data_IF_342252381440
#
_entry.id   IF_342252381440
#
_cell.length_a   1.000
_cell.length_b   1.000
_cell.length_c   1.000
_cell.angle_alpha   90.00
_cell.angle_beta   90.00
_cell.angle_gamma   90.00
#
_symmetry.space_group_name_H-M   'P 1'
#
loop_
_entity.id
_entity.type
_entity.pdbx_description
1 polymer ?
#
# COMPACT_ATOMS: atom_id res chain seq x y z
N UNK A 1 6.83 38.60 -10.84
CA UNK A 1 7.47 38.11 -12.14
C UNK A 1 6.64 36.45 -12.30
N UNK A 2 5.73 36.36 -13.52
CA UNK A 2 4.75 35.61 -13.21
C UNK A 2 5.73 34.30 -13.59
N UNK A 3 5.26 32.95 -12.70
CA UNK A 3 5.96 31.81 -13.25
C UNK A 3 5.71 31.18 -14.82
N UNK A 4 6.67 31.20 -15.30
CA UNK A 4 6.12 30.47 -16.43
C UNK A 4 5.55 28.81 -16.01
N UNK A 5 4.40 28.93 -17.10
CA UNK A 5 4.03 27.78 -17.47
C UNK A 5 4.62 26.45 -17.60
N UNK A 6 4.86 25.73 -17.40
CA UNK A 6 5.64 24.57 -18.01
C UNK A 6 4.04 24.12 -18.57
N UNK A 7 4.91 23.67 -20.10
CA UNK A 7 4.23 23.45 -21.09
C UNK A 7 4.52 21.43 -20.98
N UNK A 8 3.62 20.64 -21.80
CA UNK A 8 2.91 19.35 -22.02
C UNK A 8 4.53 18.65 -21.83
N UNK A 9 5.36 19.14 -23.28
CA UNK A 9 6.51 18.35 -23.81
C UNK A 9 7.24 18.66 -22.55
N UNK A 10 7.41 19.40 -21.92
CA UNK A 10 8.27 19.33 -20.30
C UNK A 10 8.19 18.46 -19.65
N UNK A 11 6.76 17.37 -19.65
CA UNK A 11 6.20 16.34 -18.71
C UNK A 11 6.68 15.41 -19.31
N UNK A 12 6.50 15.39 -20.84
CA UNK A 12 6.87 13.90 -21.22
C UNK A 12 8.50 13.97 -21.73
N UNK A 13 9.15 14.78 -21.47
CA UNK A 13 10.48 14.82 -21.62
C UNK A 13 11.21 14.56 -20.44
N UNK A 14 10.60 15.23 -19.46
CA UNK A 14 10.61 14.97 -17.91
C UNK A 14 10.74 13.29 -17.16
N UNK A 15 9.22 12.56 -17.57
CA UNK A 15 9.10 11.26 -17.78
C UNK A 15 10.61 10.12 -18.28
N UNK A 16 10.86 10.53 -19.89
CA UNK A 16 11.58 9.51 -20.02
C UNK A 16 13.17 9.97 -19.92
N UNK A 17 13.22 10.93 -19.19
CA UNK A 17 14.81 11.25 -18.56
C UNK A 17 14.57 10.30 -17.22
N UNK A 18 13.34 10.64 -16.29
CA UNK A 18 13.36 9.97 -15.47
C UNK A 18 13.32 8.00 -15.60
N UNK A 19 12.64 7.65 -16.53
CA UNK A 19 13.10 6.54 -16.73
C UNK A 19 14.41 5.47 -17.02
N UNK A 20 14.98 6.63 -17.57
CA UNK A 20 16.50 6.26 -18.29
C UNK A 20 17.29 6.66 -17.17
N UNK A 21 16.79 7.30 -16.03
CA UNK A 21 17.79 7.54 -14.47
C UNK A 21 16.94 5.86 -14.11
N UNK A 22 15.74 5.31 -13.88
CA UNK A 22 15.74 4.11 -13.20
C UNK A 22 16.21 2.83 -13.90
N UNK A 23 16.21 3.14 -15.26
CA UNK A 23 16.82 1.99 -16.01
C UNK A 23 18.74 1.95 -15.51
N UNK A 24 19.08 2.94 -14.95
CA UNK A 24 20.25 2.58 -14.66
C UNK A 24 21.25 3.55 -15.84
N UNK A 25 20.48 3.89 -17.11
CA UNK A 25 21.11 4.23 -18.28
C UNK A 25 22.07 5.78 -18.22
N UNK A 26 21.19 7.40 -16.97
CA UNK A 26 21.78 8.39 -16.93
C UNK A 26 21.70 8.02 -15.66
N UNK A 27 22.97 9.52 -15.36
CA UNK A 27 23.11 9.80 -13.67
C UNK A 27 21.71 10.77 -13.28
N UNK A 28 21.26 10.77 -12.52
CA UNK A 28 20.23 12.06 -11.88
C UNK A 28 20.37 13.42 -12.24
N UNK A 29 22.29 13.69 -12.08
CA UNK A 29 22.46 15.17 -12.02
C UNK A 29 22.67 15.70 -13.49
N UNK A 30 23.18 14.47 -14.56
CA UNK A 30 23.23 14.58 -15.63
C UNK A 30 21.86 14.97 -16.47
N UNK A 31 21.07 14.05 -16.04
CA UNK A 31 19.46 14.05 -16.62
C UNK A 31 19.55 15.44 -16.59
N UNK A 32 19.52 16.01 -14.98
CA UNK A 32 18.48 17.25 -14.32
C UNK A 32 18.65 18.20 -15.69
N UNK A 33 20.28 18.35 -15.79
CA UNK A 33 20.83 19.69 -16.34
C UNK A 33 20.83 19.43 -17.62
N UNK A 34 20.46 18.73 -18.49
CA UNK A 34 20.30 18.21 -19.72
C UNK A 34 19.20 19.06 -20.75
N UNK A 35 18.09 18.49 -19.17
CA UNK A 35 16.47 18.00 -19.71
C UNK A 35 16.60 19.64 -19.33
N UNK A 36 17.13 21.01 -18.56
CA UNK A 36 17.25 21.97 -18.34
C UNK A 36 17.32 22.65 -19.95
N UNK A 37 18.42 22.64 -19.70
CA UNK A 37 18.91 23.47 -21.34
C UNK A 37 17.81 22.67 -22.46
N UNK A 38 17.61 21.87 -22.81
CA UNK A 38 17.27 21.40 -23.89
C UNK A 38 15.75 21.89 -24.27
N UNK A 39 14.94 22.00 -22.96
CA UNK A 39 13.77 22.96 -22.80
C UNK A 39 13.87 23.89 -22.20
N UNK A 40 14.87 24.53 -22.34
CA UNK A 40 15.40 26.15 -21.50
C UNK A 40 14.57 26.56 -20.15
N UNK A 41 14.23 25.98 -19.61
CA UNK A 41 13.67 25.52 -17.68
C UNK A 41 14.62 25.84 -16.50
N UNK A 42 14.05 26.29 -15.83
CA UNK A 42 15.32 26.53 -14.67
C UNK A 42 15.52 25.01 -13.96
N UNK A 43 16.66 24.88 -13.90
CA UNK A 43 17.12 23.32 -13.18
C UNK A 43 16.44 22.84 -12.29
N UNK A 44 16.09 23.82 -11.45
CA UNK A 44 14.97 22.98 -10.25
C UNK A 44 13.78 23.05 -10.54
N UNK A 45 13.02 23.02 -11.77
CA UNK A 45 11.94 22.46 -12.59
C UNK A 45 12.26 21.27 -13.37
N UNK A 46 13.02 21.47 -13.33
CA UNK A 46 13.85 19.82 -14.47
C UNK A 46 13.66 19.24 -12.60
N UNK A 47 14.44 19.22 -11.75
CA UNK A 47 15.02 18.54 -10.60
C UNK A 47 13.78 17.92 -10.05
N UNK A 48 12.61 18.94 -10.00
CA UNK A 48 11.34 19.15 -9.28
C UNK A 48 10.89 17.65 -10.38
N UNK A 49 10.50 17.55 -11.45
CA UNK A 49 9.38 16.59 -12.25
C UNK A 49 10.40 15.83 -12.23
N UNK A 50 11.45 15.29 -12.77
CA UNK A 50 12.25 13.90 -12.46
C UNK A 50 12.51 13.35 -11.45
N UNK A 51 12.36 13.96 -9.80
CA UNK A 51 12.45 13.49 -8.59
C UNK A 51 11.37 13.16 -8.20
N UNK A 52 10.23 14.02 -8.75
CA UNK A 52 8.96 13.68 -8.15
C UNK A 52 7.86 12.42 -8.80
N UNK A 53 8.99 11.94 -10.30
CA UNK A 53 8.79 10.48 -10.97
C UNK A 53 9.41 9.96 -10.21
N UNK A 54 10.27 9.78 -9.90
CA UNK A 54 11.45 8.91 -8.91
C UNK A 54 10.59 8.64 -7.91
N UNK A 55 10.17 9.62 -6.90
CA UNK A 55 9.64 9.34 -5.86
C UNK A 55 8.35 8.54 -5.82
N UNK A 56 7.61 8.82 -6.99
CA UNK A 56 6.34 8.70 -6.96
C UNK A 56 6.88 6.79 -7.36
N UNK A 57 7.91 5.82 -7.57
CA UNK A 57 8.13 4.95 -7.93
C UNK A 57 8.87 4.25 -6.99
N UNK A 58 9.08 4.76 -6.06
CA UNK A 58 10.10 4.39 -4.81
C UNK A 58 9.16 4.64 -3.55
N UNK A 59 8.28 4.86 -3.33
CA UNK A 59 7.12 5.27 -2.81
C UNK A 59 8.09 5.98 -0.94
N UNK A 60 8.65 7.48 -2.01
CA UNK A 60 8.97 8.08 -1.27
C UNK A 60 8.23 9.96 -1.71
N UNK A 61 8.27 10.27 -0.21
CA UNK A 61 7.63 11.84 -0.29
C UNK A 61 8.57 12.80 -1.07
N UNK A 62 8.13 13.81 -2.04
CA UNK A 62 8.86 14.66 -2.49
C UNK A 62 8.24 15.75 -1.68
N UNK A 63 9.24 16.82 -2.45
CA UNK A 63 8.88 18.30 -1.57
C UNK A 63 8.75 19.58 -2.32
N UNK A 64 9.14 18.73 -3.58
CA UNK A 64 8.92 19.57 -4.81
C UNK A 64 7.72 20.14 -5.36
N UNK A 65 7.28 21.23 -5.49
CA UNK A 65 6.16 21.72 -5.76
C UNK A 65 5.96 21.93 -6.95
N UNK A 66 5.22 20.89 -7.62
CA UNK A 66 4.97 20.33 -9.44
C UNK A 66 3.56 20.90 -9.22
N UNK A 67 3.54 21.08 -11.04
CA UNK A 67 1.52 21.67 -11.57
C UNK A 67 0.85 20.36 -11.18
N UNK A 68 -0.53 20.48 -11.14
CA UNK A 68 -1.82 19.43 -11.48
C UNK A 68 -1.59 18.78 -12.82
N UNK A 69 -0.79 19.48 -13.63
CA UNK A 69 -0.83 19.12 -14.98
C UNK A 69 0.10 18.32 -15.24
N UNK A 70 0.97 18.47 -14.71
CA UNK A 70 2.36 17.60 -14.74
C UNK A 70 1.88 16.31 -13.69
N UNK A 71 1.61 16.29 -12.84
CA UNK A 71 1.47 15.21 -12.03
C UNK A 71 0.30 14.68 -12.48
N UNK A 72 -0.99 14.86 -13.47
CA UNK A 72 -1.70 14.00 -14.00
C UNK A 72 -1.05 13.40 -15.46
N UNK A 73 0.05 13.83 -16.11
CA UNK A 73 0.93 13.32 -16.87
C UNK A 73 1.74 12.42 -16.66
N UNK A 74 2.20 12.29 -15.10
CA UNK A 74 2.86 11.63 -15.10
C UNK A 74 2.24 9.99 -14.27
N UNK A 75 1.07 10.13 -13.38
CA UNK A 75 0.46 9.15 -13.31
C UNK A 75 -0.22 8.41 -14.36
N UNK A 76 -0.75 9.24 -15.17
CA UNK A 76 -1.40 8.21 -16.44
C UNK A 76 -0.65 7.28 -17.28
N UNK A 77 1.00 8.18 -17.43
CA UNK A 77 1.81 7.07 -17.54
C UNK A 77 2.06 5.83 -16.59
N UNK A 78 2.20 5.83 -15.50
CA UNK A 78 1.99 4.88 -14.51
C UNK A 78 0.90 4.10 -14.48
N UNK A 79 -0.31 4.50 -14.23
CA UNK A 79 -1.51 4.25 -14.81
C UNK A 79 -1.16 3.00 -15.78
N UNK A 80 -0.90 3.40 -16.70
CA UNK A 80 -0.30 2.40 -18.14
C UNK A 80 0.42 1.31 -17.76
N UNK A 81 1.08 1.70 -17.03
CA UNK A 81 2.20 0.00 -16.88
C UNK A 81 1.95 -0.91 -15.66
N UNK A 82 1.24 -0.40 -14.65
CA UNK A 82 0.13 -1.41 -13.60
C UNK A 82 -0.58 -1.20 -12.86
N UNK A 83 -0.77 -1.63 -12.20
CA UNK A 83 -2.17 -1.32 -10.79
C UNK A 83 -1.18 -0.88 -9.53
N UNK A 84 -0.35 -2.06 -9.19
CA UNK A 84 0.64 -1.85 -8.67
C UNK A 84 1.45 -0.47 -8.30
N UNK A 85 1.98 0.01 -9.26
CA UNK A 85 2.92 0.94 -9.73
C UNK A 85 1.70 2.26 -9.45
N UNK A 86 0.46 2.30 -9.67
CA UNK A 86 -0.11 3.31 -9.15
C UNK A 86 -0.46 3.67 -8.00
N UNK A 87 -0.39 2.52 -7.15
CA UNK A 87 -0.92 2.32 -5.58
C UNK A 87 0.18 3.20 -5.07
N UNK A 88 1.44 2.50 -5.29
CA UNK A 88 2.68 3.11 -4.83
C UNK A 88 2.82 5.02 -5.33
N UNK A 89 2.93 4.94 -6.29
CA UNK A 89 2.49 5.89 -6.70
C UNK A 89 1.57 7.29 -6.41
N UNK A 90 0.60 7.11 -5.89
CA UNK A 90 -0.84 7.52 -5.06
C UNK A 90 -0.47 7.89 -3.80
N UNK A 91 0.31 6.77 -3.40
CA UNK A 91 0.77 6.99 -1.64
C UNK A 91 1.55 7.69 -1.52
N UNK A 92 2.58 7.88 -2.86
CA UNK A 92 3.91 9.07 -2.39
C UNK A 92 3.03 10.47 -2.75
N UNK A 93 1.75 10.81 -3.84
CA UNK A 93 1.55 11.71 -3.72
C UNK A 93 0.64 11.95 -2.62
N UNK A 94 0.30 11.47 -2.04
CA UNK A 94 -1.07 11.45 -0.32
C UNK A 94 0.36 12.24 0.36
N UNK A 95 1.31 11.24 0.34
CA UNK A 95 2.19 12.00 1.45
C UNK A 95 2.74 13.04 0.90
N UNK A 96 3.17 13.87 -0.12
CA UNK A 96 3.55 14.71 -0.66
C UNK A 96 2.13 15.79 -0.63
N UNK A 97 0.55 15.46 -0.81
CA UNK A 97 -0.59 16.45 -0.26
C UNK A 97 -0.66 16.86 1.31
N UNK A 98 -0.14 15.88 2.21
CA UNK A 98 0.48 16.27 3.34
C UNK A 98 1.43 17.11 4.06
N UNK A 99 2.36 16.97 3.29
CA UNK A 99 3.66 18.10 3.52
C UNK A 99 3.07 19.15 3.25
N UNK A 100 2.49 19.28 1.54
CA UNK A 100 2.49 20.54 1.11
C UNK A 100 0.67 21.32 1.99
N UNK A 101 0.22 21.02 2.77
CA UNK A 101 -0.98 21.40 3.46
C UNK A 101 0.05 21.54 5.06
N UNK A 102 0.79 21.13 5.68
CA UNK A 102 1.81 21.77 6.80
C UNK A 102 2.39 22.74 6.24
N UNK A 103 2.93 22.90 5.66
CA UNK A 103 3.76 24.29 4.90
C UNK A 103 3.13 25.41 4.61
N UNK A 104 2.25 24.84 3.36
CA UNK A 104 1.56 26.57 2.57
C UNK A 104 0.03 26.41 2.51
N UNK A 105 -0.41 25.00 3.39
CA UNK A 105 -1.86 25.29 4.00
C UNK A 105 -2.88 25.29 2.63
N UNK A 106 -2.51 25.22 0.95
CA UNK A 106 -3.46 25.46 0.07
C UNK A 106 -2.30 23.97 -1.04
N UNK A 107 -3.68 23.17 -1.57
CA UNK A 107 -3.14 22.38 -2.24
C UNK A 107 -4.20 22.15 -3.62
N UNK A 108 -5.07 23.36 -3.73
CA UNK A 108 -6.33 22.39 -4.80
C UNK A 108 -6.41 22.42 -6.06
N UNK A 109 -5.46 22.10 -6.72
CA UNK A 109 -5.10 21.39 -7.87
C UNK A 109 -5.04 19.48 -7.45
N UNK A 110 -4.24 19.21 -7.00
CA UNK A 110 -3.42 18.06 -5.89
C UNK A 110 -4.35 16.79 -5.98
N UNK A 111 -4.97 17.08 -5.03
CA UNK A 111 -6.03 16.37 -4.35
C UNK A 111 -6.73 15.93 -5.60
N UNK A 112 -7.20 16.39 -6.13
CA UNK A 112 -8.16 16.93 -7.06
C UNK A 112 -7.94 15.32 -8.49
N UNK A 113 -6.75 15.71 -8.57
CA UNK A 113 -5.61 14.45 -9.41
C UNK A 113 -6.03 13.62 -8.45
N UNK A 114 -5.44 13.41 -7.47
CA UNK A 114 -4.82 12.51 -6.55
C UNK A 114 -6.58 11.38 -6.31
N UNK A 115 -7.62 12.05 -6.12
CA UNK A 115 -9.06 11.26 -6.16
C UNK A 115 -9.38 11.18 -7.82
N UNK A 116 -9.36 11.57 -8.74
CA UNK A 116 -9.19 11.23 -9.96
C UNK A 116 -8.54 9.53 -10.01
N UNK A 117 -7.43 9.35 -9.93
CA UNK A 117 -6.37 8.24 -10.03
C UNK A 117 -6.82 7.58 -8.94
N UNK A 118 -7.56 7.73 -7.65
CA UNK A 118 -7.78 6.49 -6.90
C UNK A 118 -9.04 5.70 -7.68
N UNK A 119 -9.93 6.91 -8.35
CA UNK A 119 -11.38 6.58 -8.87
C UNK A 119 -10.95 5.29 -9.92
N UNK A 120 -9.96 5.78 -10.66
CA UNK A 120 -9.31 4.45 -11.69
C UNK A 120 -8.59 3.50 -11.31
N UNK A 121 -7.95 3.34 -10.57
CA UNK A 121 -7.30 2.42 -9.36
C UNK A 121 -8.62 1.43 -8.77
N UNK A 122 -9.46 2.02 -8.63
CA UNK A 122 -11.03 1.16 -8.08
C UNK A 122 -11.55 0.74 -9.19
N UNK A 123 -11.59 1.14 -10.29
CA UNK A 123 -11.75 0.53 -11.65
C UNK A 123 -10.92 -0.74 -11.74
N UNK A 124 -9.70 -0.73 -11.65
CA UNK A 124 -9.07 -2.17 -11.61
C UNK A 124 -8.85 -3.03 -10.59
N UNK A 125 -9.71 -2.79 -9.58
CA UNK A 125 -9.70 -3.57 -8.77
C UNK A 125 -10.37 -4.67 -8.24
N UNK A 126 -10.21 -6.28 -7.98
CA UNK A 126 -11.33 -6.91 -7.89
C UNK A 126 -11.98 -7.21 -6.30
N UNK A 127 -13.00 -8.01 -6.05
CA UNK A 127 -13.21 -8.44 -4.93
C UNK A 127 -12.01 -9.57 -4.40
N UNK A 128 -11.52 -9.50 -3.24
CA UNK A 128 -10.55 -10.30 -2.66
C UNK A 128 -10.97 -12.03 -2.56
N UNK A 129 -11.23 -12.08 -3.48
CA UNK A 129 -11.14 -14.08 -3.59
C UNK A 129 -9.49 -14.63 -3.64
N UNK A 130 -9.10 -14.12 -4.07
CA UNK A 130 -7.59 -14.55 -3.32
C UNK A 130 -6.95 -15.82 -2.80
N UNK A 131 -7.47 -15.13 -1.38
CA UNK A 131 -7.08 -16.25 -0.39
C UNK A 131 -7.57 -18.04 -0.65
N UNK A 132 -9.15 -18.04 -1.11
CA UNK A 132 -9.96 -19.10 -1.22
C UNK A 132 -9.41 -19.56 -2.98
N UNK A 133 -9.17 -18.77 -3.69
CA UNK A 133 -8.64 -19.50 -5.13
C UNK A 133 -7.65 -20.13 -4.56
N UNK A 134 -6.11 -19.46 -3.62
CA UNK A 134 -4.56 -19.86 -3.53
C UNK A 134 -5.17 -21.00 -2.88
N UNK A 135 -5.38 -21.41 -1.80
CA UNK A 135 -6.37 -22.48 -0.81
C UNK A 135 -6.42 -23.39 -1.87
N UNK A 136 -7.46 -23.71 -2.90
CA UNK A 136 -7.74 -24.75 -3.58
C UNK A 136 -6.35 -24.82 -4.60
N UNK A 137 -5.79 -23.58 -5.46
CA UNK A 137 -4.56 -24.17 -6.29
C UNK A 137 -3.62 -25.25 -5.40
N UNK A 138 -3.50 -24.58 -4.09
CA UNK A 138 -2.30 -25.13 -3.12
C UNK A 138 -2.84 -26.78 -2.52
N UNK A 139 -4.14 -26.93 -3.13
CA UNK A 139 -4.64 -28.34 -3.00
C UNK A 139 -4.85 -29.58 -3.82
N UNK A 140 -4.56 -28.42 -5.20
CA UNK A 140 -4.73 -29.00 -6.32
C UNK A 140 -3.21 -29.67 -6.30
N UNK A 141 -2.08 -28.79 -5.95
CA UNK A 141 -0.69 -28.78 -6.32
C UNK A 141 -0.07 -30.00 -5.06
N UNK A 142 -1.20 -29.89 -3.78
CA UNK A 142 -0.38 -30.97 -3.05
C UNK A 142 -1.02 -32.21 -3.28
N UNK A 143 -2.00 -32.51 -4.51
CA UNK A 143 -2.23 -33.91 -5.05
C UNK A 143 -1.37 -34.55 -5.97
N UNK A 144 -0.78 -33.49 -6.66
CA UNK A 144 1.02 -33.76 -7.34
C UNK A 144 2.26 -34.33 -6.22
N UNK A 145 2.88 -34.75 -6.93
CA UNK A 145 3.88 -35.76 -6.46
C UNK A 145 5.15 -34.32 -6.05
N UNK A 146 6.16 -34.54 -5.80
CA UNK A 146 6.96 -33.12 -5.39
C UNK A 146 7.78 -33.42 -6.61
N UNK A 147 8.01 -34.16 -7.09
CA UNK A 147 9.09 -34.27 -8.70
C UNK A 147 8.06 -33.36 -9.27
N UNK A 148 6.70 -33.44 -9.79
CA UNK A 148 5.63 -32.74 -10.44
C UNK A 148 6.02 -30.89 -10.08
N UNK A 149 5.83 -30.52 -8.98
CA UNK A 149 5.66 -29.67 -8.18
C UNK A 149 7.12 -28.77 -9.02
N UNK A 150 8.46 -29.11 -8.53
CA UNK A 150 9.82 -28.79 -8.85
C UNK A 150 9.65 -28.47 -10.30
N UNK A 151 9.14 -29.48 -11.66
CA UNK A 151 9.12 -29.37 -12.45
C UNK A 151 8.63 -28.09 -12.94
N UNK A 152 7.63 -27.81 -12.47
CA UNK A 152 6.78 -26.50 -12.61
C UNK A 152 7.21 -25.36 -12.33
N UNK A 153 7.94 -25.62 -10.84
CA UNK A 153 8.59 -24.49 -10.74
C UNK A 153 10.13 -23.87 -11.68
N UNK A 154 10.77 -24.78 -12.23
CA UNK A 154 11.84 -25.02 -12.81
C UNK A 154 11.11 -24.11 -13.86
N UNK A 155 10.27 -23.48 -14.76
CA UNK A 155 8.92 -23.11 -15.39
C UNK A 155 8.53 -22.02 -15.03
N UNK A 156 8.38 -21.33 -13.96
CA UNK A 156 7.99 -20.22 -13.40
C UNK A 156 8.77 -19.19 -13.39
N UNK A 157 8.28 -18.04 -13.84
CA UNK A 157 8.50 -17.12 -13.26
C UNK A 157 9.12 -17.16 -11.29
N UNK A 158 9.93 -16.76 -11.33
CA UNK A 158 10.49 -16.64 -9.69
C UNK A 158 9.99 -15.23 -9.64
N UNK A 159 9.15 -13.74 -9.78
CA UNK A 159 8.87 -13.24 -9.61
C UNK A 159 7.11 -13.38 -9.51
N UNK A 160 6.20 -12.97 -8.59
CA UNK A 160 4.60 -13.07 -8.41
C UNK A 160 4.24 -12.29 -9.03
N UNK A 161 2.92 -11.99 -9.86
CA UNK A 161 2.12 -11.02 -10.40
C UNK A 161 1.78 -10.29 -9.05
N UNK A 162 1.17 -9.28 -9.12
CA UNK A 162 0.77 -8.25 -7.97
C UNK A 162 -0.78 -8.33 -8.37
N UNK A 163 -1.49 -8.35 -7.58
CA UNK A 163 -3.04 -8.22 -7.82
C UNK A 163 -3.50 -7.15 -6.68
N UNK A 164 -4.01 -6.08 -7.29
CA UNK A 164 -4.95 -4.95 -6.41
C UNK A 164 -6.60 -5.84 -6.06
N UNK A 165 -6.65 -5.33 -4.77
CA UNK A 165 -8.11 -6.27 -4.25
C UNK A 165 -8.57 -4.66 -3.75
N UNK A 166 -10.00 -4.71 -3.60
CA UNK A 166 -10.59 -3.84 -3.34
C UNK A 166 -11.10 -4.21 -1.48
N UNK A 167 -10.48 -3.76 -0.27
CA UNK A 167 -10.75 -4.56 1.10
C UNK A 167 -12.12 -3.19 1.52
N UNK A 168 -13.43 -4.28 2.36
CA UNK A 168 -13.82 -3.10 3.05
C UNK A 168 -13.13 -3.49 4.35
N UNK A 169 -13.05 -2.59 4.77
CA UNK A 169 -12.34 -2.57 6.45
C UNK A 169 -13.48 -1.83 7.44
N UNK A 170 -13.92 -2.06 8.82
CA UNK A 170 -14.37 -1.83 9.56
C UNK A 170 -13.35 -0.73 10.32
N UNK A 171 -13.85 0.41 10.78
CA UNK A 171 -12.98 1.56 11.43
C UNK A 171 -13.67 1.41 12.95
N UNK A 172 -12.33 0.21 13.56
CA UNK A 172 -12.39 -0.16 15.04
C UNK A 172 -12.39 1.01 16.02
N UNK A 173 -13.24 1.58 17.05
CA UNK A 173 -13.33 1.88 18.16
C UNK A 173 -11.39 1.58 18.78
N UNK A 174 -10.48 2.89 19.06
CA UNK A 174 -9.60 2.17 19.54
C UNK A 174 -9.72 2.27 21.47
N UNK A 175 -10.60 2.55 21.29
CA UNK A 175 -10.91 2.43 23.52
C UNK A 175 -11.17 0.89 23.60
N UNK A 176 -11.82 0.60 22.69
CA UNK A 176 -12.57 -1.11 23.09
C UNK A 176 -11.05 -1.85 22.95
N UNK A 177 -10.57 -1.86 22.04
CA UNK A 177 -8.78 -2.51 21.67
C UNK A 177 -7.88 -2.26 23.16
N UNK A 178 -7.89 -0.89 23.59
CA UNK A 178 -7.26 -0.62 24.82
C UNK A 178 -7.29 -1.05 25.65
N UNK A 179 -8.42 -1.10 26.15
CA UNK A 179 -9.38 -1.44 27.48
C UNK A 179 -9.47 -2.99 27.21
N UNK A 180 -9.41 -3.72 26.07
CA UNK A 180 -9.20 -5.25 26.31
C UNK A 180 -7.77 -6.13 26.38
N UNK A 181 -7.12 -4.74 25.81
CA UNK A 181 -5.66 -5.10 25.87
C UNK A 181 -5.01 -4.95 27.19
N UNK A 182 -5.34 -3.94 28.24
CA UNK A 182 -5.38 -3.77 29.61
C UNK A 182 -6.02 -4.62 30.76
N UNK A 183 -6.83 -5.07 30.45
CA UNK A 183 -7.54 -6.54 30.83
C UNK A 183 -6.86 -7.29 30.60
N UNK A 184 -6.64 -7.56 29.65
CA UNK A 184 -5.93 -8.78 29.59
C UNK A 184 -4.24 -9.46 30.07
N UNK A 185 -3.92 -7.76 30.30
CA UNK A 185 -2.40 -8.10 31.05
C UNK A 185 -0.90 -8.79 30.34
N UNK A 186 -1.54 -8.70 29.05
CA UNK A 186 -0.62 -9.92 28.16
C UNK A 186 -0.41 -11.24 28.18
N UNK A 187 -1.83 -11.19 29.15
CA UNK A 187 -1.89 -13.43 28.92
C UNK A 187 -3.06 -12.95 27.94
N UNK A 188 -3.08 -14.59 26.79
CA UNK A 188 -4.12 -14.59 26.04
C UNK A 188 -5.88 -15.42 26.79
N UNK A 189 -6.58 -14.20 26.51
CA UNK A 189 -8.13 -14.98 27.52
C UNK A 189 -8.64 -16.28 27.03
N UNK A 190 -7.90 -16.70 25.92
CA UNK A 190 -8.63 -18.04 24.73
C UNK A 190 -7.63 -19.12 25.62
N UNK A 191 -6.27 -19.21 25.72
CA UNK A 191 -5.89 -20.40 26.38
C UNK A 191 -4.74 -19.90 27.62
N UNK A 192 -5.02 -18.64 28.05
CA UNK A 192 -4.67 -18.66 29.53
C UNK A 192 -2.97 -17.90 29.55
N UNK A 193 -2.29 -18.51 28.34
CA UNK A 193 -0.81 -18.25 28.30
C UNK A 193 -0.64 -16.79 28.28
N UNK A 194 0.73 -16.84 28.88
CA UNK A 194 1.70 -14.96 28.52
C UNK A 194 1.55 -15.04 26.55
N UNK A 195 1.56 -14.03 26.78
CA UNK A 195 1.95 -13.55 25.30
C UNK A 195 3.11 -14.24 24.76
N UNK A 196 3.55 -14.54 23.50
CA UNK A 196 4.56 -15.18 22.53
C UNK A 196 5.52 -14.45 22.44
N UNK A 197 5.35 -13.10 22.40
CA UNK A 197 6.61 -12.33 22.54
C UNK A 197 6.28 -10.67 22.77
N UNK A 198 7.43 -9.76 22.85
CA UNK A 198 7.52 -8.41 23.01
C UNK A 198 7.60 -7.74 21.56
N UNK A 199 6.39 -6.60 21.53
CA UNK A 199 6.76 -5.57 20.76
C UNK A 199 7.76 -5.20 20.94
N UNK A 200 8.47 -4.14 19.83
CA UNK A 200 9.46 -3.28 19.62
C UNK A 200 9.87 -2.20 20.87
N UNK A 201 8.16 -1.99 20.96
CA UNK A 201 8.20 -1.13 22.40
C UNK A 201 8.17 -1.70 23.81
N UNK A 202 7.89 -2.83 24.02
CA UNK A 202 8.50 -4.23 25.53
C UNK A 202 7.14 -4.24 25.28
N UNK A 203 5.42 -4.06 24.94
CA UNK A 203 4.46 -4.41 25.13
C UNK A 203 4.16 -5.86 24.72
N UNK A 204 3.41 -6.72 25.46
CA UNK A 204 2.91 -8.18 25.24
C UNK A 204 2.03 -8.03 23.70
N UNK A 205 2.53 -8.77 22.74
CA UNK A 205 1.88 -9.32 21.41
C UNK A 205 0.92 -9.88 21.66
N UNK A 206 -0.73 -9.15 21.45
CA UNK A 206 -1.84 -10.26 21.43
C UNK A 206 -2.63 -9.40 20.57
N UNK A 207 -3.70 -10.06 19.88
CA UNK A 207 -4.36 -9.43 18.73
C UNK A 207 -5.97 -9.75 19.60
N UNK A 208 -6.45 -8.22 19.62
CA UNK A 208 -8.10 -8.40 19.39
C UNK A 208 -9.32 -8.97 18.75
N UNK A 209 -9.78 -9.93 19.29
CA UNK A 209 -10.98 -10.51 18.41
C UNK A 209 -12.07 -10.37 18.99
N UNK A 210 -13.06 -10.35 18.10
CA UNK A 210 -14.69 -9.85 17.77
C UNK A 210 -14.84 -11.59 17.85
N UNK A 211 -15.98 -11.70 19.46
CA UNK A 211 -16.31 -12.92 19.31
C UNK A 211 -17.57 -13.34 18.07
N UNK A 212 -18.38 -12.51 18.04
CA UNK A 212 -19.04 -12.22 17.28
C UNK A 212 -18.71 -11.44 15.51
N UNK A 213 -17.99 -11.62 14.87
CA UNK A 213 -17.31 -11.27 14.01
C UNK A 213 -18.09 -9.61 13.35
N UNK A 214 -17.66 -8.56 13.13
CA UNK A 214 -18.56 -7.75 13.07
C UNK A 214 -18.56 -7.65 11.54
N UNK A 215 -18.01 -8.29 10.47
CA UNK A 215 -18.79 -8.66 9.18
C UNK A 215 -20.11 -9.70 8.99
N UNK A 216 -20.13 -10.27 10.42
CA UNK A 216 -21.40 -10.26 10.57
C UNK A 216 -22.32 -9.82 11.45
N UNK A 217 -22.60 -8.69 11.54
CA UNK A 217 -23.23 -7.53 12.03
C UNK A 217 -22.64 -7.73 14.09
N UNK A 218 -21.90 -8.28 14.21
CA UNK A 218 -21.31 -7.67 15.71
C UNK A 218 -21.08 -6.57 15.88
N UNK A 219 -20.84 -6.50 16.89
CA UNK A 219 -20.94 -4.96 17.93
C UNK A 219 -19.10 -4.53 18.38
N UNK A 220 -18.71 -3.41 18.08
CA UNK A 220 -17.70 -2.96 18.54
C UNK A 220 -17.68 -2.60 19.88
N UNK A 221 -17.43 -3.39 20.58
CA UNK A 221 -17.80 -3.67 22.34
C UNK A 221 -16.54 -4.81 22.90
N UNK A 222 -16.63 -4.33 24.16
CA UNK A 222 -16.16 -4.71 25.54
C UNK A 222 -16.31 -6.11 25.50
N UNK A 223 -17.82 -6.45 25.74
CA UNK A 223 -18.62 -7.67 25.80
C UNK A 223 -17.86 -8.73 24.43
N UNK A 224 -17.92 -8.00 23.21
CA UNK A 224 -17.56 -8.86 22.10
C UNK A 224 -16.23 -9.19 21.78
N UNK A 225 -15.63 -7.83 22.34
CA UNK A 225 -13.67 -8.50 22.32
C UNK A 225 -13.30 -8.98 23.38
N UNK A 226 -12.12 -9.96 23.11
CA UNK A 226 -11.13 -10.65 23.84
C UNK A 226 -9.88 -10.14 23.12
N UNK A 227 -8.70 -10.69 24.00
CA UNK A 227 -7.76 -10.37 23.72
C UNK A 227 -6.77 -12.08 23.23
N UNK A 228 -6.57 -12.14 22.41
CA UNK A 228 -5.62 -13.82 21.83
C UNK A 228 -4.30 -13.39 21.10
N UNK A 229 -3.91 -14.52 22.22
CA UNK A 229 -1.88 -14.91 20.99
C UNK A 229 -2.50 -15.31 19.82
N UNK A 230 -1.71 -14.97 18.45
CA UNK A 230 -1.98 -15.49 17.22
C UNK A 230 -2.20 -16.93 17.07
N UNK A 231 -1.65 -17.87 17.50
CA UNK A 231 -2.30 -19.31 17.34
C UNK A 231 -3.63 -19.52 17.98
N UNK A 232 -4.48 -18.97 18.72
CA UNK A 232 -5.72 -18.87 19.46
C UNK A 232 -6.95 -18.29 18.44
N UNK A 233 -5.88 -16.84 18.06
CA UNK A 233 -6.65 -16.27 16.83
C UNK A 233 -7.02 -16.68 15.68
N UNK A 234 -6.09 -17.64 15.17
CA UNK A 234 -6.03 -18.27 13.56
C UNK A 234 -6.76 -19.47 13.85
N UNK A 235 -6.80 -20.29 15.34
CA UNK A 235 -7.76 -21.50 15.30
C UNK A 235 -9.32 -20.80 15.17
N UNK A 236 -9.48 -19.85 16.11
CA UNK A 236 -10.42 -19.29 15.78
C UNK A 236 -11.13 -18.93 14.28
N UNK A 237 -9.84 -18.47 13.08
CA UNK A 237 -10.54 -18.23 12.14
C UNK A 237 -10.52 -19.52 11.39
N UNK A 238 -9.80 -20.04 11.14
CA UNK A 238 -9.30 -21.25 10.60
C UNK A 238 -9.61 -23.05 11.20
N UNK A 239 -9.66 -23.03 12.24
CA UNK A 239 -9.61 -24.48 13.83
C UNK A 239 -10.60 -25.57 13.11
N UNK A 240 -10.31 -26.50 13.29
CA UNK A 240 -11.65 -27.80 12.91
C UNK A 240 -12.32 -27.74 14.67
N UNK A 241 -11.80 -27.11 15.32
CA UNK A 241 -12.68 -26.79 16.91
C UNK A 241 -13.74 -25.71 16.82
N UNK A 242 -14.02 -24.12 15.93
CA UNK A 242 -14.11 -23.47 15.89
C UNK A 242 -15.42 -22.95 16.51
N UNK A 243 -16.46 -24.38 16.22
CA UNK A 243 -17.86 -24.36 16.25
C UNK A 243 -17.84 -24.24 18.68
N UNK A 244 -17.01 -24.94 18.82
CA UNK A 244 -17.20 -25.38 20.22
C UNK A 244 -16.75 -24.51 21.21
N UNK A 245 -15.91 -23.05 21.15
CA UNK A 245 -15.72 -22.06 22.25
C UNK A 245 -16.72 -21.17 22.57
N UNK A 246 -18.30 -21.52 22.81
CA UNK A 246 -19.03 -20.52 23.21
C UNK A 246 -18.74 -20.28 24.46
N UNK A 247 -18.31 -18.57 24.60
CA UNK A 247 -18.33 -17.68 26.03
C UNK A 247 -19.57 -17.54 26.40
#
# INVERSE_FOLDING_TARGET
MARRKVVPEVFAAAYETAQQVLAGRASLTDAQKSLAVQHSIAERTASGYIGCFLAMRRDKTFKTIVSADGLRFMLERIAESSPGDLVIALQSVMSHIKYLQGVTGREPGLRRVHAEFVGRLREMATFDESFLLLENEVGKALSDTSAVRLQRLQQASPMPEQIIVLARIFRRNPDVIAEVMSRAKGVCEGCAETAPFLRSDGRPYLEVHHCQPLAEGGADTLENAIALCPNCHRERHYGANYGDFRF
#
